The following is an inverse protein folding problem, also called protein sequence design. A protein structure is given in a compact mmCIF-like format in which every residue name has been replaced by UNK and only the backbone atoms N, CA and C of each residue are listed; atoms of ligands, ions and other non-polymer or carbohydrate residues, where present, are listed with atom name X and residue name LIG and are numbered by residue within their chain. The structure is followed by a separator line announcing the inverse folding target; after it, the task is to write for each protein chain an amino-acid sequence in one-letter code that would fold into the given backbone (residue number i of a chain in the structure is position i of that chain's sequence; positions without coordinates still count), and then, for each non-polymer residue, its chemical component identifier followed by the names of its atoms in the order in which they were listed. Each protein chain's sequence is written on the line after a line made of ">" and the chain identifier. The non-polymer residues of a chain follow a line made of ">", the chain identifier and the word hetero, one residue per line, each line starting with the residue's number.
data_IF_446197915603
#
_entry.id   IF_446197915603
#
_cell.length_a   1.000
_cell.length_b   1.000
_cell.length_c   1.000
_cell.angle_alpha   90.00
_cell.angle_beta   90.00
_cell.angle_gamma   90.00
#
_symmetry.space_group_name_H-M   'P 1'
#
loop_
_entity.id
_entity.type
_entity.pdbx_description
1 polymer ?
#
# COMPACT_ATOMS: atom_id res chain seq x y z
N UNK A 1 16.44 -68.16 22.72
CA UNK A 1 15.01 -67.39 22.34
C UNK A 1 15.48 -66.00 22.38
N UNK A 2 15.25 -66.23 21.47
CA UNK A 2 15.18 -64.25 21.06
C UNK A 2 13.99 -63.55 20.47
N UNK A 3 13.92 -62.43 21.53
CA UNK A 3 12.18 -62.24 21.54
C UNK A 3 12.96 -60.68 19.98
N UNK A 4 12.30 -60.49 19.51
CA UNK A 4 12.08 -59.48 18.64
C UNK A 4 11.05 -58.76 18.62
N UNK A 5 11.05 -57.39 19.05
CA UNK A 5 10.27 -56.44 19.28
C UNK A 5 10.51 -55.55 17.70
N UNK A 6 9.01 -55.65 17.40
CA UNK A 6 8.41 -55.11 16.12
C UNK A 6 7.99 -53.51 16.33
N UNK A 7 8.91 -52.65 16.42
CA UNK A 7 8.23 -51.06 16.30
C UNK A 7 7.21 -50.37 15.26
N UNK A 8 5.99 -50.07 15.93
CA UNK A 8 5.21 -50.05 14.55
C UNK A 8 5.36 -48.16 15.04
N UNK A 9 5.28 -47.87 13.67
CA UNK A 9 6.03 -46.41 13.03
C UNK A 9 4.22 -46.15 12.73
N UNK A 10 3.87 -45.32 13.79
CA UNK A 10 1.86 -44.57 13.23
C UNK A 10 2.85 -43.47 11.99
N UNK A 11 2.63 -43.54 11.26
CA UNK A 11 2.67 -42.46 9.94
C UNK A 11 1.28 -41.31 10.27
N UNK A 12 1.69 -40.43 11.08
CA UNK A 12 0.69 -39.25 11.22
C UNK A 12 0.53 -38.16 9.50
N UNK A 13 -0.80 -38.84 8.93
CA UNK A 13 -0.60 -38.19 7.65
C UNK A 13 -1.33 -36.89 7.97
N UNK A 14 -0.68 -35.85 8.21
CA UNK A 14 -0.89 -34.24 8.24
C UNK A 14 -1.68 -34.11 7.03
N UNK A 15 -3.22 -34.11 6.69
CA UNK A 15 -3.87 -33.20 6.35
C UNK A 15 -3.82 -31.84 5.68
N UNK A 16 -2.94 -31.41 4.91
CA UNK A 16 -2.79 -30.58 4.32
C UNK A 16 -4.19 -30.25 3.70
N UNK A 17 -4.78 -29.12 4.42
CA UNK A 17 -6.14 -28.64 3.82
C UNK A 17 -5.97 -27.58 2.59
N UNK A 18 -5.86 -27.56 1.36
CA UNK A 18 -5.88 -27.16 0.08
C UNK A 18 -6.76 -25.79 0.66
N UNK A 19 -6.18 -25.10 0.57
CA UNK A 19 -7.09 -23.45 0.80
C UNK A 19 -7.58 -23.46 -0.57
N UNK A 20 -8.41 -23.55 -0.63
CA UNK A 20 -9.14 -23.02 -2.07
C UNK A 20 -9.26 -21.89 -2.25
N UNK A 21 -8.22 -20.96 -2.96
CA UNK A 21 -8.19 -19.58 -3.28
C UNK A 21 -9.74 -19.72 -3.91
N UNK A 22 -10.78 -18.52 -2.39
CA UNK A 22 -11.84 -18.28 -2.63
C UNK A 22 -12.20 -17.33 -3.98
N UNK A 23 -13.45 -17.28 -4.75
CA UNK A 23 -13.37 -16.17 -5.48
C UNK A 23 -13.34 -15.04 -4.94
N UNK A 24 -12.82 -13.18 -5.93
CA UNK A 24 -12.42 -12.47 -5.39
C UNK A 24 -14.26 -11.76 -5.09
N UNK A 25 -14.41 -10.90 -4.25
CA UNK A 25 -15.66 -10.17 -4.69
C UNK A 25 -15.19 -8.83 -4.36
N UNK A 26 -16.25 -7.72 -5.08
CA UNK A 26 -15.56 -6.27 -4.61
C UNK A 26 -16.86 -5.10 -5.10
N UNK A 27 -17.13 -4.66 -4.43
CA UNK A 27 -17.90 -3.40 -4.29
C UNK A 27 -16.76 -1.96 -4.07
N UNK A 28 -18.08 -0.87 -4.96
CA UNK A 28 -17.50 0.40 -4.54
C UNK A 28 -17.84 1.00 -3.49
N UNK A 29 -17.49 2.00 -2.28
CA UNK A 29 -18.08 2.70 -1.30
C UNK A 29 -17.41 4.32 -1.63
N UNK A 30 -18.62 4.81 -1.53
CA UNK A 30 -18.43 6.16 -1.68
C UNK A 30 -18.64 7.04 0.30
N UNK A 31 -18.05 7.82 0.38
CA UNK A 31 -18.61 8.32 1.72
C UNK A 31 -18.46 9.40 1.28
N UNK A 32 -19.00 10.44 2.13
CA UNK A 32 -19.65 11.77 1.62
C UNK A 32 -18.72 13.02 2.62
N UNK A 33 -18.75 13.99 1.90
CA UNK A 33 -18.08 14.66 2.43
C UNK A 33 -18.65 15.64 3.98
N UNK A 34 -17.95 16.06 4.72
CA UNK A 34 -18.39 16.52 6.27
C UNK A 34 -17.29 18.30 6.19
N UNK A 35 -17.69 18.84 7.47
CA UNK A 35 -16.75 19.50 7.80
C UNK A 35 -15.57 18.91 8.29
N UNK A 36 -15.52 18.01 8.79
CA UNK A 36 -13.89 17.55 9.16
C UNK A 36 -13.46 16.52 8.06
N UNK A 37 -14.15 16.28 7.14
CA UNK A 37 -13.07 15.71 5.87
C UNK A 37 -14.25 15.95 4.37
N UNK A 38 -13.25 15.64 3.33
CA UNK A 38 -13.67 15.60 2.34
C UNK A 38 -14.51 14.34 1.64
N UNK A 39 -15.06 14.47 0.24
CA UNK A 39 -15.70 13.28 -0.13
C UNK A 39 -14.84 12.23 -0.66
N UNK A 40 -14.90 11.16 -0.43
CA UNK A 40 -14.05 9.76 -1.29
C UNK A 40 -14.65 8.84 -1.82
N UNK A 41 -13.84 8.52 -2.93
CA UNK A 41 -14.64 7.13 -3.34
C UNK A 41 -13.34 5.99 -3.40
N UNK A 42 -14.01 5.06 -2.48
CA UNK A 42 -12.89 3.21 -2.34
C UNK A 42 -13.58 2.57 -2.76
N UNK A 43 -12.60 1.38 -3.42
CA UNK A 43 -12.65 0.28 -3.63
C UNK A 43 -12.54 -1.03 -2.76
N UNK A 44 -13.28 -1.70 -2.16
CA UNK A 44 -13.08 -2.85 -1.23
C UNK A 44 -13.20 -4.57 -1.81
N UNK A 45 -12.10 -4.87 -1.74
CA UNK A 45 -12.04 -6.43 -2.30
C UNK A 45 -12.14 -7.39 -1.36
N UNK A 46 -12.91 -8.70 -1.12
CA UNK A 46 -13.07 -9.27 -0.14
C UNK A 46 -13.18 -10.80 -0.41
N UNK A 47 -13.17 -11.48 0.34
CA UNK A 47 -13.59 -13.35 0.21
C UNK A 47 -14.77 -13.17 0.10
N UNK A 48 -15.44 -14.22 -0.97
CA UNK A 48 -16.55 -14.36 -1.29
C UNK A 48 -16.71 -16.16 -1.63
N UNK A 49 -17.80 -16.73 -1.26
CA UNK A 49 -17.90 -18.06 -1.59
C UNK A 49 -19.52 -18.01 -3.60
N UNK A 50 -19.25 -16.68 -3.62
CA UNK A 50 -19.99 -16.77 -5.13
C UNK A 50 -19.36 -17.53 -5.98
N UNK A 51 -20.76 -17.73 -6.98
CA UNK A 51 -19.86 -18.52 -8.62
C UNK A 51 -20.07 -17.68 -9.53
N UNK A 52 -20.53 -16.37 -9.31
CA UNK A 52 -20.87 -15.25 -10.35
C UNK A 52 -19.58 -15.23 -11.40
N UNK A 53 -19.74 -14.43 -12.49
CA UNK A 53 -18.83 -14.27 -13.38
C UNK A 53 -18.24 -13.32 -13.20
N UNK A 54 -16.02 -13.63 -12.89
CA UNK A 54 -15.97 -12.63 -12.48
C UNK A 54 -15.18 -12.03 -13.95
N UNK A 55 -15.33 -10.54 -13.65
CA UNK A 55 -14.90 -9.65 -14.55
C UNK A 55 -13.31 -9.06 -14.51
N UNK A 56 -12.62 -8.83 -15.23
CA UNK A 56 -11.59 -7.44 -14.79
C UNK A 56 -11.68 -6.40 -14.25
N UNK A 57 -11.20 -6.40 -13.08
CA UNK A 57 -11.68 -4.94 -12.43
C UNK A 57 -10.28 -4.36 -12.35
N UNK A 58 -10.69 -3.07 -12.25
CA UNK A 58 -8.74 -2.43 -12.15
C UNK A 58 -8.10 -2.40 -13.61
N UNK A 59 -8.85 -2.82 -15.13
CA UNK A 59 -8.45 -3.24 -16.42
C UNK A 59 -8.51 -1.23 -17.04
N UNK A 60 -7.80 -1.00 -17.62
CA UNK A 60 -7.89 -0.10 -18.36
C UNK A 60 -6.59 -0.57 -19.83
N UNK A 61 -6.87 0.20 -20.94
CA UNK A 61 -5.77 0.15 -22.02
C UNK A 61 -4.56 -0.65 -22.23
N UNK A 62 -3.99 0.28 -20.87
CA UNK A 62 -2.52 0.21 -20.43
C UNK A 62 -2.26 -0.98 -19.48
N UNK A 63 -3.09 -1.12 -18.24
CA UNK A 63 -2.87 -2.19 -17.34
C UNK A 63 -4.13 -3.31 -17.27
N UNK A 64 -3.21 -4.73 -17.04
CA UNK A 64 -3.41 -5.69 -16.57
C UNK A 64 -4.93 -5.42 -15.46
N UNK A 65 -6.56 -5.93 -15.51
CA UNK A 65 -7.07 -5.73 -14.44
C UNK A 65 -6.85 -7.48 -13.15
N UNK A 66 -7.87 -7.28 -12.18
CA UNK A 66 -7.83 -8.61 -11.31
C UNK A 66 -8.84 -9.09 -11.42
N UNK A 67 -9.53 -10.11 -12.21
CA UNK A 67 -10.40 -10.74 -12.13
C UNK A 67 -11.49 -11.15 -10.58
N UNK A 68 -12.69 -10.49 -10.72
CA UNK A 68 -13.59 -10.32 -9.41
C UNK A 68 -15.07 -10.24 -9.78
N UNK A 69 -15.50 -10.76 -8.69
CA UNK A 69 -16.87 -10.56 -9.08
C UNK A 69 -17.66 -9.46 -8.21
N UNK A 70 -18.30 -8.85 -9.14
CA UNK A 70 -18.77 -7.38 -8.56
C UNK A 70 -20.50 -7.40 -7.53
N UNK A 71 -20.41 -6.69 -6.50
CA UNK A 71 -21.08 -6.67 -5.18
C UNK A 71 -21.47 -8.17 -4.97
N UNK A 72 -20.51 -9.13 -4.99
CA UNK A 72 -20.91 -10.45 -4.52
C UNK A 72 -20.85 -10.42 -2.84
N UNK A 73 -21.52 -11.34 -2.46
CA UNK A 73 -21.54 -11.32 -0.79
C UNK A 73 -20.62 -11.90 -0.33
N UNK A 74 -20.02 -10.92 1.22
CA UNK A 74 -19.05 -11.01 1.47
C UNK A 74 -18.65 -12.30 2.35
N UNK A 75 -17.89 -13.74 2.13
CA UNK A 75 -17.13 -14.90 2.51
C UNK A 75 -17.74 -14.97 4.52
N UNK A 76 -17.83 -15.93 5.04
CA UNK A 76 -18.20 -16.04 6.06
C UNK A 76 -16.79 -16.02 6.78
N UNK A 77 -16.66 -16.02 7.99
CA UNK A 77 -15.78 -15.30 9.06
C UNK A 77 -15.52 -14.11 9.34
N UNK A 78 -14.07 -13.70 10.31
CA UNK A 78 -13.94 -12.17 10.24
C UNK A 78 -12.62 -12.53 9.26
N UNK A 79 -12.37 -11.30 8.78
CA UNK A 79 -10.86 -11.06 8.38
C UNK A 79 -10.13 -10.03 9.06
N UNK A 80 -8.76 -9.88 8.71
CA UNK A 80 -8.04 -8.62 9.28
C UNK A 80 -8.19 -7.92 7.50
N UNK A 81 -7.98 -6.41 8.22
CA UNK A 81 -8.32 -5.37 7.04
C UNK A 81 -7.09 -4.46 6.68
N UNK A 82 -6.34 -5.10 5.37
CA UNK A 82 -5.45 -4.21 4.89
C UNK A 82 -6.12 -2.63 4.27
N UNK A 83 -5.55 -1.48 4.37
CA UNK A 83 -5.99 -0.23 3.59
C UNK A 83 -4.72 -0.02 2.89
N UNK A 84 -5.11 0.35 1.38
CA UNK A 84 -3.74 0.68 0.32
C UNK A 84 -3.88 1.68 0.53
N UNK A 85 -2.82 3.10 0.07
CA UNK A 85 -2.42 4.32 -0.32
C UNK A 85 -1.75 4.35 -1.43
N UNK A 86 -2.09 4.58 -2.79
CA UNK A 86 -1.61 5.09 -4.05
C UNK A 86 -0.57 6.37 -4.07
N UNK A 87 0.26 6.01 -4.93
CA UNK A 87 1.34 7.18 -4.95
C UNK A 87 0.83 8.02 -5.51
N UNK A 88 1.82 9.27 -5.85
CA UNK A 88 1.33 10.62 -6.23
C UNK A 88 0.85 10.51 -7.99
N UNK A 89 -0.41 11.20 -8.41
CA UNK A 89 -0.97 10.68 -10.07
C UNK A 89 -1.06 9.43 -9.88
N UNK A 90 -1.44 8.78 -8.74
CA UNK A 90 -1.70 6.99 -8.98
C UNK A 90 -3.77 6.95 -9.26
N UNK A 91 -4.24 5.68 -8.58
CA UNK A 91 -5.46 5.48 -8.47
C UNK A 91 -5.33 4.40 -7.45
N UNK A 92 -6.56 4.18 -6.51
CA UNK A 92 -6.60 3.11 -6.32
C UNK A 92 -6.57 1.51 -6.88
N UNK A 93 -6.31 1.76 -8.15
CA UNK A 93 -6.16 0.48 -9.51
C UNK A 93 -5.07 0.06 -9.07
N UNK A 94 -3.94 1.29 -8.73
CA UNK A 94 -2.57 1.21 -9.36
C UNK A 94 -1.67 -0.53 -8.10
N UNK A 95 -2.88 -0.60 -6.93
CA UNK A 95 -2.16 -1.69 -6.19
C UNK A 95 -3.32 -2.76 -6.17
N UNK A 96 -4.03 -2.86 -7.08
CA UNK A 96 -5.03 -3.98 -7.32
C UNK A 96 -4.49 -5.16 -7.25
N UNK A 97 -3.34 -5.50 -7.99
CA UNK A 97 -2.58 -6.74 -8.07
C UNK A 97 -2.52 -7.00 -6.42
N UNK A 98 -2.16 -6.29 -5.60
CA UNK A 98 -1.65 -6.73 -4.72
C UNK A 98 -3.31 -7.28 -3.56
N UNK A 99 -4.01 -6.28 -4.00
CA UNK A 99 -5.62 -6.49 -3.40
C UNK A 99 -5.84 -8.13 -3.41
N UNK A 100 -5.67 -8.45 -4.68
CA UNK A 100 -6.23 -9.75 -4.87
C UNK A 100 -5.12 -10.98 -4.43
N UNK A 101 -3.73 -10.44 -4.26
CA UNK A 101 -3.10 -11.57 -3.35
C UNK A 101 -3.32 -11.58 -2.48
N UNK A 102 -3.86 -10.48 -1.24
CA UNK A 102 -3.80 -10.17 -0.02
C UNK A 102 -5.30 -11.30 -0.01
N UNK A 103 -6.49 -10.98 -0.48
CA UNK A 103 -7.91 -11.19 -0.63
C UNK A 103 -7.76 -12.72 -0.68
N UNK A 104 -6.79 -13.89 -1.63
CA UNK A 104 -6.66 -14.67 -2.05
C UNK A 104 -6.35 -15.87 -0.72
N UNK A 105 -5.94 -14.70 0.06
CA UNK A 105 -4.87 -15.30 1.84
C UNK A 105 -6.18 -15.00 2.74
N UNK A 106 -7.34 -14.24 2.66
CA UNK A 106 -8.35 -14.12 3.49
C UNK A 106 -8.76 -13.22 4.22
N UNK A 107 -7.68 -11.82 3.68
CA UNK A 107 -7.77 -10.40 3.60
C UNK A 107 -8.97 -9.29 3.46
N UNK A 108 -9.48 -8.73 4.20
CA UNK A 108 -10.79 -7.75 3.36
C UNK A 108 -9.35 -6.76 2.88
N UNK A 109 -9.58 -5.84 1.73
CA UNK A 109 -8.62 -5.07 1.27
C UNK A 109 -9.25 -3.49 0.78
N UNK A 110 -9.02 -2.71 1.51
CA UNK A 110 -9.93 -1.32 0.90
C UNK A 110 -8.85 -0.39 0.21
N UNK A 111 -9.03 0.51 -0.76
CA UNK A 111 -8.20 1.31 -1.39
C UNK A 111 -8.93 2.83 -1.52
N UNK A 112 -8.45 3.91 -0.90
CA UNK A 112 -9.92 4.95 -1.95
C UNK A 112 -8.45 5.69 -2.64
N UNK A 113 -9.00 6.84 -3.50
CA UNK A 113 -8.37 7.45 -3.90
C UNK A 113 -8.53 8.80 -3.43
N UNK A 114 -7.27 9.43 -3.22
CA UNK A 114 -7.17 10.27 -2.25
C UNK A 114 -7.32 11.67 -3.98
N UNK A 115 -7.76 12.75 -3.29
CA UNK A 115 -8.61 13.91 -3.88
C UNK A 115 -7.01 14.81 -4.18
N UNK A 116 -6.99 15.25 -5.40
CA UNK A 116 -5.83 15.83 -5.61
C UNK A 116 -5.02 15.58 -5.89
N UNK A 117 -4.56 14.17 -6.03
CA UNK A 117 -3.25 13.85 -6.21
C UNK A 117 -3.61 12.34 -7.20
N UNK A 118 -4.66 12.18 -7.28
CA UNK A 118 -5.15 10.90 -8.33
C UNK A 118 -4.67 11.14 -9.99
N UNK A 119 -4.84 10.34 -10.78
CA UNK A 119 -5.08 10.32 -12.28
C UNK A 119 -6.12 11.20 -12.72
N UNK A 120 -7.32 11.54 -12.46
CA UNK A 120 -7.90 11.80 -12.87
C UNK A 120 -8.26 13.47 -11.83
N UNK A 121 -8.29 13.39 -10.89
CA UNK A 121 -8.08 14.36 -9.93
C UNK A 121 -6.82 15.18 -9.60
N UNK A 122 -6.62 16.05 -10.43
CA UNK A 122 -5.20 16.88 -9.97
C UNK A 122 -5.26 18.17 -9.53
N UNK A 123 -6.62 18.56 -8.13
CA UNK A 123 -6.97 19.70 -7.77
C UNK A 123 -5.76 20.36 -6.72
N UNK A 124 -5.22 21.55 -7.31
CA UNK A 124 -3.74 22.03 -6.52
C UNK A 124 -4.31 22.54 -5.04
N UNK A 125 -5.82 22.36 -4.51
CA UNK A 125 -6.05 23.18 -3.47
C UNK A 125 -6.09 21.56 -2.92
N UNK A 126 -6.53 20.95 -2.98
CA UNK A 126 -6.38 19.42 -2.42
C UNK A 126 -4.97 18.70 -2.15
N UNK A 127 -4.49 19.03 -3.56
CA UNK A 127 -2.92 18.13 -3.62
C UNK A 127 -2.16 19.19 -2.66
N UNK A 128 -2.11 20.11 -2.73
CA UNK A 128 -1.14 21.32 -1.13
C UNK A 128 -1.94 20.42 0.17
N UNK A 129 -2.94 19.47 0.47
CA UNK A 129 -2.94 18.82 1.83
C UNK A 129 -2.85 17.72 2.23
N UNK A 130 -1.72 17.42 2.12
CA UNK A 130 -1.11 15.35 2.27
C UNK A 130 -1.21 15.06 3.67
N UNK A 131 -2.03 15.99 4.60
CA UNK A 131 -2.61 15.53 5.83
C UNK A 131 -3.44 14.73 5.50
N UNK A 132 -4.32 15.30 4.46
CA UNK A 132 -5.25 14.47 4.15
C UNK A 132 -5.74 13.20 3.98
N UNK A 133 -4.59 12.92 3.30
CA UNK A 133 -4.63 10.91 3.09
C UNK A 133 -4.51 10.46 4.10
N UNK A 134 -3.65 10.51 5.16
CA UNK A 134 -3.86 9.44 6.46
C UNK A 134 -5.21 9.90 7.09
N UNK A 135 -5.78 10.95 7.01
CA UNK A 135 -7.25 11.12 7.58
C UNK A 135 -8.08 10.25 6.40
N UNK A 136 -8.11 10.15 5.48
CA UNK A 136 -8.83 9.68 4.35
C UNK A 136 -9.00 7.90 4.59
N UNK A 137 -7.38 7.54 5.00
CA UNK A 137 -7.67 6.07 5.26
C UNK A 137 -8.42 5.83 6.55
N UNK A 138 -8.12 6.64 7.48
CA UNK A 138 -8.71 6.68 8.94
C UNK A 138 -10.40 6.37 8.84
N UNK A 139 -10.71 7.87 7.87
CA UNK A 139 -12.10 8.02 7.38
C UNK A 139 -12.48 6.53 6.42
N UNK A 140 -11.87 6.02 5.82
CA UNK A 140 -12.49 4.49 5.50
C UNK A 140 -12.12 4.10 5.93
N UNK A 141 -12.11 3.56 7.07
CA UNK A 141 -11.32 2.45 8.29
C UNK A 141 -12.68 2.51 8.95
N UNK A 142 -13.34 4.00 9.20
CA UNK A 142 -14.55 4.13 10.28
C UNK A 142 -15.99 4.09 9.02
N UNK A 143 -15.89 3.99 8.02
CA UNK A 143 -16.78 3.67 7.50
C UNK A 143 -17.19 2.50 7.16
N UNK A 144 -15.67 1.44 7.20
CA UNK A 144 -15.92 0.12 6.97
C UNK A 144 -16.62 -0.24 8.15
N UNK A 145 -15.90 0.09 9.43
CA UNK A 145 -16.59 -0.63 10.67
C UNK A 145 -18.05 -0.21 11.20
N UNK A 146 -18.63 0.80 9.87
CA UNK A 146 -20.37 1.54 10.72
C UNK A 146 -20.70 0.29 9.82
N UNK A 147 -20.31 -0.18 8.19
CA UNK A 147 -21.36 -0.48 7.29
C UNK A 147 -21.83 -1.68 7.74
N UNK A 148 -22.75 -1.94 7.67
CA UNK A 148 -23.78 -3.32 8.66
C UNK A 148 -23.72 -4.37 7.67
N UNK A 149 -23.07 -4.40 6.34
CA UNK A 149 -22.51 -5.51 5.78
C UNK A 149 -21.44 -6.36 6.00
N UNK A 150 -20.20 -5.45 5.89
CA UNK A 150 -19.08 -5.48 6.34
C UNK A 150 -18.23 -5.66 7.60
N UNK A 151 -18.95 -4.98 8.59
CA UNK A 151 -18.22 -4.35 9.61
C UNK A 151 -17.84 -5.50 10.79
N UNK A 152 -19.09 -6.82 10.71
CA UNK A 152 -19.31 -7.55 11.26
C UNK A 152 -18.21 -8.93 10.81
N UNK A 153 -17.51 -8.63 9.51
CA UNK A 153 -16.50 -9.52 8.86
C UNK A 153 -14.96 -8.66 8.99
N UNK A 154 -15.40 -7.87 9.73
CA UNK A 154 -13.53 -7.29 10.14
C UNK A 154 -12.84 -7.53 11.66
N UNK A 155 -11.90 -8.48 11.49
CA UNK A 155 -11.34 -8.16 12.81
C UNK A 155 -10.94 -6.69 12.72
N UNK A 156 -11.43 -5.98 14.01
CA UNK A 156 -10.85 -4.37 14.03
C UNK A 156 -9.76 -4.03 14.90
N UNK A 157 -8.96 -5.11 15.62
CA UNK A 157 -7.93 -5.07 16.04
C UNK A 157 -6.71 -5.89 15.47
N UNK A 158 -7.36 -5.88 13.97
CA UNK A 158 -5.91 -6.96 12.95
C UNK A 158 -6.42 -5.46 11.57
N UNK A 159 -5.86 -4.69 11.47
CA UNK A 159 -5.49 -3.32 10.77
C UNK A 159 -4.64 -2.87 10.49
N UNK A 160 -4.25 -3.18 8.83
CA UNK A 160 -2.41 -3.00 8.69
C UNK A 160 -2.82 -1.77 7.42
N UNK A 161 -1.65 -0.81 7.14
CA UNK A 161 -1.71 0.04 6.08
C UNK A 161 -0.48 -0.26 5.02
N UNK A 162 -0.70 -0.29 3.84
CA UNK A 162 0.48 -0.67 2.79
C UNK A 162 -0.23 0.50 1.70
N UNK A 163 1.34 1.55 1.35
CA UNK A 163 1.12 2.35 0.47
C UNK A 163 2.56 2.47 -0.33
N UNK A 164 2.33 2.57 -1.38
CA UNK A 164 3.70 2.89 -2.74
C UNK A 164 3.52 4.34 -2.75
N UNK A 165 5.06 4.88 -2.96
CA UNK A 165 5.10 6.36 -3.27
C UNK A 165 4.60 6.55 -2.60
N UNK A 166 4.14 8.36 -2.83
CA UNK A 166 3.68 8.87 -1.58
C UNK A 166 2.18 8.52 -0.52
N UNK A 167 2.02 7.23 -1.44
CA UNK A 167 1.41 6.58 0.15
C UNK A 167 2.10 5.27 0.76
N UNK A 168 3.39 5.33 0.01
CA UNK A 168 3.86 4.66 2.05
C UNK A 168 4.63 5.66 2.40
N UNK A 169 4.50 7.06 2.35
CA UNK A 169 4.84 8.13 2.93
C UNK A 169 3.62 8.29 3.95
N UNK A 170 2.00 8.02 3.56
CA UNK A 170 0.81 8.26 4.01
C UNK A 170 0.72 7.16 5.09
N UNK A 171 1.21 5.64 4.66
CA UNK A 171 1.22 4.39 5.40
C UNK A 171 2.52 5.14 6.84
N UNK A 172 3.40 5.44 6.70
CA UNK A 172 4.16 5.75 7.55
C UNK A 172 3.79 7.19 8.57
N UNK A 173 3.14 7.66 8.10
CA UNK A 173 2.23 9.05 9.08
C UNK A 173 1.04 8.24 9.84
N UNK A 174 0.42 7.47 8.71
CA UNK A 174 -0.58 6.91 10.07
C UNK A 174 -0.49 6.01 10.85
N UNK A 175 0.53 5.78 10.85
CA UNK A 175 1.61 4.44 11.74
C UNK A 175 2.36 5.47 12.94
N UNK A 176 1.89 6.72 12.81
CA UNK A 176 2.20 7.60 13.76
C UNK A 176 3.42 8.10 13.59
N UNK A 177 4.55 8.62 12.39
CA UNK A 177 5.50 9.08 11.70
C UNK A 177 5.35 10.28 11.70
N UNK A 178 6.02 11.61 12.30
CA UNK A 178 6.09 12.89 12.20
C UNK A 178 6.69 13.30 11.22
N UNK A 179 6.22 14.32 10.29
CA UNK A 179 6.76 15.17 9.07
C UNK A 179 7.16 16.51 9.54
N UNK A 180 8.82 17.01 9.13
CA UNK A 180 8.61 17.99 9.54
C UNK A 180 9.40 18.65 8.22
N UNK A 181 8.33 20.04 7.71
CA UNK A 181 8.29 20.49 6.61
C UNK A 181 9.96 21.40 6.51
N UNK A 182 10.33 22.02 7.56
CA UNK A 182 11.77 22.81 7.60
C UNK A 182 12.51 21.78 7.37
N UNK A 183 13.16 20.49 8.03
CA UNK A 183 13.97 19.60 7.46
C UNK A 183 14.10 19.02 6.76
N UNK A 184 12.61 18.66 5.63
CA UNK A 184 12.90 18.36 4.58
C UNK A 184 12.89 19.81 3.39
N UNK A 185 12.70 20.59 3.76
CA UNK A 185 13.47 22.14 2.88
C UNK A 185 14.70 21.88 2.82
N UNK A 186 15.96 21.89 3.96
CA UNK A 186 16.75 21.68 4.09
C UNK A 186 17.22 20.72 3.47
N UNK A 187 17.21 19.68 3.55
CA UNK A 187 17.35 18.74 3.07
C UNK A 187 17.45 18.60 1.59
N UNK A 188 16.15 19.20 1.06
CA UNK A 188 16.01 19.42 -0.52
C UNK A 188 17.22 20.11 -0.90
N UNK A 189 17.75 21.17 -0.01
CA UNK A 189 18.99 22.13 -0.44
C UNK A 189 20.22 21.34 -0.53
N UNK A 190 20.54 20.89 0.39
CA UNK A 190 21.70 19.99 1.01
C UNK A 190 22.00 18.68 -0.42
N UNK A 191 20.29 17.84 -0.31
CA UNK A 191 20.74 16.79 -1.10
C UNK A 191 19.59 16.67 -2.28
N UNK A 192 19.98 17.29 -3.45
CA UNK A 192 18.97 17.25 -4.55
C UNK A 192 18.36 15.79 -4.87
N UNK A 193 17.33 16.30 -4.77
CA UNK A 193 16.19 14.77 -5.55
C UNK A 193 15.36 15.30 -6.31
N UNK A 194 15.41 15.10 -7.70
CA UNK A 194 14.57 16.04 -8.53
C UNK A 194 13.08 15.83 -8.25
N UNK A 195 12.42 14.37 -8.24
CA UNK A 195 11.49 14.46 -7.50
C UNK A 195 10.37 14.18 -6.54
N UNK A 196 11.37 13.90 -5.87
CA UNK A 196 10.92 14.29 -4.41
C UNK A 196 10.94 15.73 -3.59
N UNK A 197 11.87 16.37 -4.67
CA UNK A 197 11.69 17.95 -3.94
C UNK A 197 11.03 18.64 -5.16
N UNK A 198 10.69 18.32 -6.33
CA UNK A 198 9.85 18.89 -7.06
C UNK A 198 8.54 18.82 -6.45
N UNK A 199 8.14 17.96 -6.01
CA UNK A 199 6.56 17.89 -5.63
C UNK A 199 6.72 19.02 -4.04
N UNK A 200 7.31 19.53 -3.37
CA UNK A 200 7.60 20.72 -2.50
C UNK A 200 6.26 21.34 -2.45
N UNK A 201 5.90 22.59 -3.90
CA UNK A 201 4.92 23.22 -3.85
C UNK A 201 3.65 22.51 -4.06
N UNK A 202 3.94 21.48 -4.98
CA UNK A 202 2.27 20.61 -5.21
C UNK A 202 1.62 20.32 -3.97
N UNK A 203 2.36 20.02 -3.12
CA UNK A 203 1.98 19.20 -2.12
C UNK A 203 2.03 19.63 -0.86
N UNK A 204 2.32 21.27 -1.35
CA UNK A 204 2.27 22.29 -0.14
C UNK A 204 3.23 22.43 1.29
N UNK A 205 4.19 21.57 0.89
CA UNK A 205 5.52 20.90 2.13
C UNK A 205 6.19 22.18 2.42
N UNK A 206 6.04 23.71 1.70
CA UNK A 206 6.65 24.75 1.98
C UNK A 206 5.48 25.60 2.69
N UNK A 207 4.11 24.90 2.97
CA UNK A 207 3.53 25.84 3.53
C UNK A 207 3.55 26.32 4.91
N UNK A 208 2.79 27.53 5.21
CA UNK A 208 3.13 28.20 6.57
C UNK A 208 1.68 28.40 7.29
N UNK A 209 2.19 28.62 8.42
CA UNK A 209 0.32 28.78 9.46
C UNK A 209 -0.28 27.49 9.50
N UNK A 210 -1.58 27.26 9.76
CA UNK A 210 -2.29 26.41 9.91
C UNK A 210 -2.03 24.96 8.93
N UNK A 211 -1.65 25.05 7.33
CA UNK A 211 -1.32 24.42 6.87
C UNK A 211 -0.51 23.22 7.34
N UNK A 212 1.05 24.10 7.39
CA UNK A 212 2.26 23.43 8.39
C UNK A 212 1.54 22.67 9.43
N UNK A 213 1.02 23.38 10.67
CA UNK A 213 0.64 22.50 11.87
C UNK A 213 -0.14 21.38 11.59
N UNK A 214 -1.11 21.50 10.20
CA UNK A 214 -2.02 20.32 9.97
C UNK A 214 -0.91 19.32 9.76
N UNK A 215 0.71 19.47 8.57
CA UNK A 215 1.08 18.69 8.26
C UNK A 215 2.15 18.15 9.33
N UNK A 216 2.33 18.85 10.21
CA UNK A 216 3.36 18.76 11.47
C UNK A 216 2.84 17.64 12.50
N UNK A 217 1.87 17.82 12.48
CA UNK A 217 0.59 17.43 13.69
C UNK A 217 0.51 15.84 14.21
N UNK A 218 -0.14 15.40 14.66
CA UNK A 218 -0.47 14.00 15.04
C UNK A 218 -1.66 13.68 13.89
N UNK A 219 -0.58 12.59 12.78
CA UNK A 219 -1.71 11.59 12.03
C UNK A 219 -1.63 10.03 11.98
N UNK A 220 -1.21 9.80 13.10
CA UNK A 220 -1.32 8.39 13.54
C UNK A 220 -2.19 8.33 14.12
N UNK A 221 -2.83 6.23 13.44
CA UNK A 221 -4.08 5.77 14.04
C UNK A 221 -4.01 5.02 14.40
N UNK A 222 -4.47 5.08 15.61
CA UNK A 222 -4.28 4.06 16.72
C UNK A 222 -4.85 2.18 17.03
N UNK A 223 -5.30 2.27 15.37
CA UNK A 223 -6.14 1.05 15.22
C UNK A 223 -5.06 0.26 14.11
N UNK A 224 -3.76 1.16 13.81
CA UNK A 224 -2.97 0.29 12.99
C UNK A 224 -2.28 -0.15 13.52
N UNK A 225 -1.87 -1.76 13.22
CA UNK A 225 -1.18 -2.82 13.38
C UNK A 225 0.37 -3.24 13.11
N UNK A 226 0.27 -2.41 11.99
CA UNK A 226 1.20 -2.98 10.97
C UNK A 226 1.44 -2.24 9.99
N UNK A 227 2.67 -1.51 9.52
CA UNK A 227 2.26 -1.07 8.08
C UNK A 227 3.68 -1.40 7.10
N UNK A 228 3.24 -1.18 5.85
CA UNK A 228 4.56 -1.43 4.46
C UNK A 228 4.14 -0.90 3.78
N UNK A 229 5.70 -0.06 3.48
CA UNK A 229 5.96 0.59 2.51
C UNK A 229 6.67 0.41 1.44
N UNK A 230 6.14 0.64 0.24
CA UNK A 230 6.84 0.47 -0.97
C UNK A 230 7.02 1.12 -1.81
N UNK A 231 8.34 1.69 -1.98
CA UNK A 231 9.65 2.73 -2.69
C UNK A 231 9.10 3.91 -2.16
N UNK A 232 9.13 4.18 -1.02
CA UNK A 232 8.10 5.68 -0.47
C UNK A 232 9.25 7.00 -1.11
N UNK A 233 8.18 7.83 -1.30
CA UNK A 233 9.42 9.35 -1.36
C UNK A 233 8.94 10.25 0.20
N UNK A 234 9.89 11.08 -0.38
CA UNK A 234 9.64 12.05 1.18
C UNK A 234 9.98 11.77 2.64
N UNK A 235 10.42 10.80 2.78
CA UNK A 235 11.00 9.81 3.60
C UNK A 235 11.62 11.00 4.66
N UNK A 236 12.75 11.56 4.03
CA UNK A 236 13.75 12.56 4.90
C UNK A 236 12.89 13.70 5.94
N UNK A 237 11.65 14.07 5.19
CA UNK A 237 11.30 14.87 6.18
C UNK A 237 10.50 14.34 7.02
N UNK A 238 10.34 13.25 7.34
CA UNK A 238 10.35 12.58 9.25
C UNK A 238 11.02 12.43 9.52
N UNK A 239 10.90 13.09 11.32
CA UNK A 239 11.78 13.21 12.40
C UNK A 239 12.44 11.84 12.59
N UNK A 240 13.67 12.00 12.81
CA UNK A 240 14.49 10.48 13.06
C UNK A 240 13.52 9.98 14.69
N UNK A 241 13.46 10.85 15.49
CA UNK A 241 12.84 11.01 16.61
C UNK A 241 11.07 10.07 16.90
N UNK A 242 10.88 10.98 15.71
CA UNK A 242 9.42 10.08 15.65
C UNK A 242 9.15 8.28 15.54
N UNK A 243 10.14 8.78 14.30
CA UNK A 243 10.53 7.05 13.80
C UNK A 243 10.93 6.38 14.49
N UNK A 244 12.23 7.04 15.27
CA UNK A 244 12.58 5.57 16.68
C UNK A 244 11.55 5.51 17.65
N UNK A 245 10.87 6.22 17.58
CA UNK A 245 9.75 6.01 18.76
C UNK A 245 8.42 5.24 18.22
N UNK A 246 8.12 5.18 16.93
CA UNK A 246 7.05 4.11 16.57
C UNK A 246 7.26 2.69 17.13
N UNK A 247 5.92 1.89 17.55
CA UNK A 247 6.03 0.62 17.89
C UNK A 247 5.22 0.10 17.12
N UNK A 248 4.38 0.35 16.03
CA UNK A 248 3.73 -0.30 14.92
C UNK A 248 5.27 -1.32 14.23
N UNK A 249 5.00 -2.32 13.86
CA UNK A 249 5.71 -3.28 13.08
C UNK A 249 5.87 -2.45 11.85
N UNK A 250 6.50 -2.84 10.49
CA UNK A 250 7.01 -2.45 9.84
C UNK A 250 7.79 -3.13 8.75
N UNK A 251 7.35 -3.33 7.60
CA UNK A 251 8.22 -3.35 6.39
C UNK A 251 8.27 -2.36 5.39
N UNK A 252 9.72 -2.16 4.91
CA UNK A 252 10.31 -1.39 4.02
C UNK A 252 10.86 -2.20 3.11
N UNK A 253 10.09 -1.96 2.11
CA UNK A 253 10.22 -2.45 0.58
C UNK A 253 10.63 -1.48 -0.70
N UNK A 254 12.11 -1.83 -1.12
CA UNK A 254 12.83 -0.80 -1.81
C UNK A 254 12.91 -1.47 -3.05
N UNK A 255 12.48 -0.36 -4.51
CA UNK A 255 13.25 -0.73 -5.65
C UNK A 255 14.76 -0.87 -5.70
N UNK A 256 15.55 -1.75 -6.39
CA UNK A 256 17.04 -1.85 -6.42
C UNK A 256 17.55 -0.76 -7.57
N UNK A 257 16.42 -0.88 -8.34
CA UNK A 257 17.13 -0.18 -9.65
C UNK A 257 16.48 1.65 -10.10
N UNK A 258 17.38 2.58 -9.34
CA UNK A 258 16.84 3.66 -9.60
C UNK A 258 16.03 4.40 -10.86
N UNK A 259 14.92 4.94 -10.98
CA UNK A 259 14.63 5.56 -12.20
C UNK A 259 14.82 6.76 -12.45
N UNK A 260 15.91 7.25 -11.84
CA UNK A 260 17.17 8.40 -12.08
C UNK A 260 17.16 9.34 -10.92
N UNK A 261 16.27 9.51 -10.24
CA UNK A 261 16.06 10.46 -9.30
C UNK A 261 14.84 10.22 -7.96
N UNK A 262 15.33 9.13 -7.55
CA UNK A 262 14.93 8.65 -6.41
C UNK A 262 15.58 7.27 -5.50
N UNK A 263 17.05 7.87 -5.22
CA UNK A 263 17.66 6.56 -4.72
C UNK A 263 17.16 5.89 -3.20
N UNK A 264 17.39 4.62 -3.66
CA UNK A 264 16.18 3.76 -2.49
C UNK A 264 17.38 3.85 -0.72
N UNK A 265 18.36 4.46 -1.18
CA UNK A 265 19.40 4.70 -0.05
C UNK A 265 18.82 5.63 0.75
N UNK A 266 18.18 6.94 -0.21
CA UNK A 266 18.22 8.55 0.41
C UNK A 266 16.59 8.44 1.03
N UNK A 267 15.65 7.22 0.24
CA UNK A 267 14.24 7.16 1.03
C UNK A 267 13.65 6.29 1.68
N UNK A 268 13.86 4.74 0.78
CA UNK A 268 13.01 4.14 1.66
C UNK A 268 14.74 3.32 2.90
N UNK A 269 15.64 3.52 2.51
CA UNK A 269 16.69 3.91 3.38
C UNK A 269 16.55 4.02 4.46
N UNK A 270 16.61 5.44 4.06
CA UNK A 270 16.26 6.78 5.22
C UNK A 270 15.65 6.00 6.25
N UNK A 271 14.05 5.84 6.00
CA UNK A 271 13.09 5.32 7.15
C UNK A 271 13.61 4.11 7.52
N UNK A 272 14.29 2.98 7.12
CA UNK A 272 14.39 1.50 7.41
C UNK A 272 15.93 2.08 8.97
N UNK A 273 16.58 2.92 8.47
CA UNK A 273 17.63 3.23 9.27
C UNK A 273 16.98 3.79 10.42
N UNK A 274 16.01 4.58 10.49
CA UNK A 274 15.63 5.66 11.67
C UNK A 274 14.25 4.70 12.36
N UNK A 275 13.96 3.47 11.12
CA UNK A 275 12.89 2.75 12.40
C UNK A 275 13.72 1.85 13.53
N UNK A 276 13.00 1.27 14.88
CA UNK A 276 13.14 0.39 15.67
C UNK A 276 13.63 -0.96 14.79
N UNK A 277 14.79 -1.13 14.92
CA UNK A 277 15.31 -2.59 14.29
C UNK A 277 14.75 -3.89 15.07
N UNK A 278 14.52 -3.85 15.83
CA UNK A 278 13.80 -4.58 16.68
C UNK A 278 11.89 -5.43 16.09
N UNK A 279 11.50 -3.98 15.39
CA UNK A 279 10.13 -4.40 15.05
C UNK A 279 9.84 -3.77 13.13
N UNK A 280 11.06 -3.81 12.49
CA UNK A 280 11.21 -3.04 11.37
C UNK A 280 12.16 -4.67 10.70
N UNK A 281 11.87 -4.31 9.20
CA UNK A 281 12.43 -5.07 8.42
C UNK A 281 12.64 -4.56 6.93
N UNK A 282 13.65 -4.42 6.15
CA UNK A 282 14.08 -3.45 5.06
C UNK A 282 14.29 -4.71 4.20
N UNK A 283 14.22 -4.50 2.93
CA UNK A 283 13.81 -5.68 1.73
C UNK A 283 14.13 -4.72 0.69
N UNK A 284 15.23 -4.84 0.21
CA UNK A 284 15.57 -3.88 -1.38
C UNK A 284 15.23 -5.49 -2.73
N UNK A 285 14.78 -5.15 -3.77
CA UNK A 285 13.85 -6.17 -4.44
C UNK A 285 15.19 -5.41 -5.53
N UNK A 286 15.95 -5.81 -6.46
CA UNK A 286 17.42 -5.78 -6.93
C UNK A 286 17.18 -5.32 -8.22
N UNK A 287 15.93 -5.43 -9.15
CA UNK A 287 15.30 -5.57 -10.27
C UNK A 287 14.25 -4.83 -10.68
N UNK A 288 13.93 -4.67 -9.25
CA UNK A 288 12.52 -3.73 -9.25
C UNK A 288 13.09 -2.50 -9.65
N UNK A 289 11.97 -1.82 -10.16
CA UNK A 289 11.90 0.24 -10.42
C UNK A 289 10.72 0.54 -9.96
N UNK A 290 11.05 1.59 -8.99
CA UNK A 290 10.10 2.61 -8.33
C UNK A 290 8.41 1.84 -8.73
N UNK A 291 8.02 1.91 -10.24
CA UNK A 291 6.66 1.63 -10.93
C UNK A 291 6.88 0.42 -10.96
N UNK A 292 7.56 -0.69 -10.93
CA UNK A 292 7.03 -1.82 -10.66
C UNK A 292 6.33 -2.49 -9.57
N UNK A 293 6.11 -1.67 -9.05
CA UNK A 293 4.92 -2.11 -7.79
C UNK A 293 3.36 -1.39 -8.22
N UNK A 294 3.27 -0.71 -9.55
CA UNK A 294 1.87 -0.56 -10.06
C UNK A 294 1.54 -2.04 -10.66
N UNK A 295 0.27 -1.98 -11.31
CA UNK A 295 -0.29 -3.17 -12.22
C UNK A 295 0.94 -3.46 -13.39
N UNK A 296 0.11 -4.72 -13.79
CA UNK A 296 1.11 -5.16 -14.57
C UNK A 296 0.77 -4.77 -15.80
N UNK A 297 1.87 -4.07 -16.85
CA UNK A 297 1.29 -3.41 -18.29
C UNK A 297 0.75 -4.34 -19.36
N UNK A 298 0.03 -3.98 -19.94
CA UNK A 298 -0.41 -4.93 -21.40
C UNK A 298 0.55 -5.00 -22.47
N UNK A 299 0.83 -5.57 -23.49
CA UNK A 299 1.58 -5.41 -24.25
C UNK A 299 1.44 -4.48 -24.85
N UNK A 300 2.87 -4.00 -25.27
CA UNK A 300 2.18 -2.12 -26.47
C UNK A 300 2.06 -1.28 -25.67
N UNK A 301 1.61 -1.33 -24.13
CA UNK A 301 1.26 0.31 -23.34
C UNK A 301 2.61 1.12 -23.04
N UNK A 302 3.59 0.79 -23.12
CA UNK A 302 4.48 1.75 -22.75
C UNK A 302 4.50 2.22 -23.89
N UNK A 303 5.07 2.38 -25.08
CA UNK A 303 4.65 2.85 -26.47
C UNK A 303 3.73 4.05 -26.25
N UNK A 304 2.51 3.35 -25.71
CA UNK A 304 1.59 4.40 -25.61
C UNK A 304 1.02 5.12 -24.96
N UNK A 305 1.57 4.81 -23.78
CA UNK A 305 2.15 5.61 -22.97
C UNK A 305 2.85 6.92 -23.37
N UNK A 306 4.41 6.61 -23.71
CA UNK A 306 4.76 7.01 -24.49
C UNK A 306 4.56 7.93 -25.27
N UNK A 307 3.65 7.74 -26.62
CA UNK A 307 3.25 8.49 -27.06
C UNK A 307 2.25 9.46 -26.96
N UNK A 308 1.27 9.28 -25.74
CA UNK A 308 0.29 9.80 -24.93
C UNK A 308 1.09 11.21 -24.09
N UNK A 309 1.99 10.68 -23.56
CA UNK A 309 2.91 12.01 -22.43
C UNK A 309 4.04 11.46 -22.38
N UNK A 310 4.85 12.01 -23.13
CA UNK A 310 6.12 11.63 -23.60
C UNK A 310 7.00 11.61 -22.26
N UNK A 311 7.57 10.60 -21.73
CA UNK A 311 8.58 10.28 -20.46
C UNK A 311 7.78 9.35 -19.58
N UNK A 312 6.10 9.12 -19.98
CA UNK A 312 5.56 8.36 -18.88
C UNK A 312 5.66 6.76 -18.94
N UNK A 313 6.21 6.72 -20.12
CA UNK A 313 6.78 5.02 -21.07
C UNK A 313 7.30 3.94 -19.77
N UNK A 314 8.12 5.04 -19.04
CA UNK A 314 8.99 4.45 -17.52
C UNK A 314 7.97 3.78 -16.44
N UNK A 315 6.73 4.38 -16.73
CA UNK A 315 5.91 3.41 -15.47
C UNK A 315 5.92 2.19 -16.03
N UNK A 316 5.93 1.42 -17.31
CA UNK A 316 5.78 -0.22 -18.13
C UNK A 316 7.03 -0.89 -17.99
N UNK A 317 8.61 0.11 -17.08
CA UNK A 317 9.23 -0.39 -16.99
C UNK A 317 9.66 -1.41 -15.68
N UNK A 318 11.11 -2.27 -15.78
CA UNK A 318 11.30 -3.28 -14.48
C UNK A 318 12.94 -2.98 -14.55
N UNK A 319 13.77 -2.94 -13.78
CA UNK A 319 14.79 -2.81 -13.60
C UNK A 319 15.77 -4.02 -14.32
N UNK A 320 15.37 -5.20 -14.32
CA UNK A 320 15.86 -6.34 -14.76
C UNK A 320 15.40 -6.95 -15.59
N UNK A 321 15.68 -8.94 -15.60
CA UNK A 321 15.13 -9.61 -16.59
C UNK A 321 13.74 -10.05 -16.33
N UNK A 322 13.61 -10.27 -15.03
CA UNK A 322 12.46 -10.71 -14.40
C UNK A 322 11.19 -9.77 -14.96
N UNK A 323 10.30 -10.42 -15.34
CA UNK A 323 8.80 -9.32 -15.78
C UNK A 323 8.44 -9.28 -14.49
N UNK A 324 7.34 -8.17 -14.55
CA UNK A 324 6.61 -7.65 -13.13
C UNK A 324 5.99 -8.66 -12.35
N UNK A 325 4.86 -9.22 -13.08
CA UNK A 325 4.49 -10.63 -12.69
C UNK A 325 5.34 -11.04 -11.67
N UNK A 326 6.65 -11.74 -11.76
CA UNK A 326 7.41 -12.30 -11.07
C UNK A 326 7.66 -11.53 -9.98
N UNK A 327 8.46 -10.08 -9.79
CA UNK A 327 8.34 -9.52 -9.23
C UNK A 327 7.54 -9.21 -8.25
N UNK A 328 6.14 -9.07 -8.58
CA UNK A 328 4.81 -9.20 -7.64
C UNK A 328 4.31 -10.15 -6.78
N UNK A 329 4.93 -11.16 -7.28
CA UNK A 329 4.65 -12.40 -6.28
C UNK A 329 5.96 -12.45 -4.98
N UNK A 330 7.16 -12.22 -5.14
CA UNK A 330 7.78 -12.06 -4.52
C UNK A 330 7.81 -11.06 -3.52
N UNK A 331 6.91 -9.88 -3.97
CA UNK A 331 6.74 -9.20 -2.97
C UNK A 331 5.72 -9.49 -2.18
N UNK A 332 4.37 -9.79 -3.16
CA UNK A 332 3.55 -10.50 -1.99
C UNK A 332 3.68 -12.00 -1.35
N UNK A 333 4.52 -12.25 -1.40
CA UNK A 333 5.26 -12.94 -0.54
C UNK A 333 5.97 -12.49 1.04
N UNK A 334 6.44 -11.49 0.71
CA UNK A 334 6.80 -10.96 1.68
C UNK A 334 6.09 -10.19 2.81
N UNK A 335 5.47 -9.58 1.91
CA UNK A 335 4.27 -8.79 2.83
C UNK A 335 2.96 -9.72 3.36
N UNK A 336 2.76 -10.58 2.90
CA UNK A 336 1.83 -11.85 3.73
C UNK A 336 2.62 -12.61 4.72
N UNK A 337 4.43 -12.89 4.44
CA UNK A 337 4.84 -13.27 5.50
C UNK A 337 4.86 -12.40 6.73
N UNK A 338 5.22 -11.01 6.53
CA UNK A 338 4.84 -10.30 7.66
C UNK A 338 4.08 -10.01 8.00
N UNK A 339 2.95 -9.66 7.49
CA UNK A 339 1.32 -9.19 8.18
C UNK A 339 0.98 -11.00 8.74
N UNK A 340 1.13 -12.03 8.53
CA UNK A 340 1.13 -12.98 9.50
C UNK A 340 1.61 -13.51 10.82
N UNK A 341 2.64 -12.91 10.86
CA UNK A 341 3.37 -12.23 12.24
C UNK A 341 3.03 -11.13 12.75
N UNK A 342 2.55 -9.73 12.13
CA UNK A 342 2.94 -8.89 12.82
C UNK A 342 1.30 -8.91 13.23
N UNK A 343 0.14 -9.20 12.26
CA UNK A 343 -1.27 -9.36 12.72
C UNK A 343 -1.59 -10.82 13.11
N UNK A 344 -1.72 -11.49 14.08
CA UNK A 344 -1.60 -12.54 14.45
C UNK A 344 -3.08 -13.17 14.63
#
# INVERSE_FOLDING_TARGET
>A
MLKTLFLAATLLAGAATSCNAGALGVRDIRIAGSPEGRALFAVVWYPTSDTGKAAPVAENPAFLGVPAIRDAGIGAGTHPLVVLSHGYGGSWRNLSWLAGELVARGYIVAAPDHPGTTTFDRSAAEAAKPWERPRDLSRLIDALLEDGDIADRIAADRIAVIGHSLGGWTAAALAGARFDAERFAADCTMNTSPRACSLTVELGLDGTGAGRQKLEGELGDPRIGAFVSLDLGLARGFSPESLAALRVPALVIAAGTDIGDMPAERESGYLARALPAASSTYVVIPDAMHFSFLQVCKPGAAERIEAETPGDGIVCKDGGIRGRAAIHREVADRILAFLAVSLP
#
